data_IF_040064987615
#
_entry.id   IF_040064987615
#
_cell.length_a   1.000
_cell.length_b   1.000
_cell.length_c   1.000
_cell.angle_alpha   90.00
_cell.angle_beta   90.00
_cell.angle_gamma   90.00
#
_symmetry.space_group_name_H-M   'P 1'
#
loop_
_entity.id
_entity.type
_entity.pdbx_description
1 polymer ?
#
# COMPACT_ATOMS: atom_id res chain seq x y z
N UNK A 1 -1.62 -22.31 -1.95
CA UNK A 1 -0.64 -22.65 -1.24
C UNK A 1 -0.62 -23.70 -0.08
N UNK A 2 0.31 -23.86 0.46
CA UNK A 2 0.58 -24.88 1.14
C UNK A 2 0.14 -24.81 2.23
N UNK A 3 0.20 -25.73 3.52
CA UNK A 3 -1.06 -25.44 4.81
C UNK A 3 -0.61 -25.04 6.05
N UNK A 4 1.27 -24.31 5.80
CA UNK A 4 2.05 -23.77 6.33
C UNK A 4 1.25 -22.15 5.83
N UNK A 5 0.92 -21.88 4.74
CA UNK A 5 1.18 -20.48 4.43
C UNK A 5 -0.44 -20.32 4.18
N UNK A 6 -1.38 -20.75 4.45
CA UNK A 6 -2.90 -20.75 5.73
C UNK A 6 -2.79 -19.99 7.09
N UNK A 7 -1.75 -21.07 7.66
CA UNK A 7 -1.88 -20.90 8.88
C UNK A 7 -0.60 -19.59 9.41
N UNK A 8 -0.12 -19.07 8.55
CA UNK A 8 0.55 -17.87 8.63
C UNK A 8 -0.08 -16.63 8.57
N UNK A 9 -0.53 -15.58 9.57
CA UNK A 9 -1.55 -14.38 9.81
C UNK A 9 -0.47 -13.75 8.84
N UNK A 10 -0.01 -12.97 7.76
CA UNK A 10 1.16 -11.98 7.02
C UNK A 10 -0.11 -10.94 7.12
N UNK A 11 -0.21 -10.01 8.00
CA UNK A 11 -0.81 -8.78 7.52
C UNK A 11 -0.25 -8.03 6.90
N UNK A 12 1.12 -7.44 6.47
CA UNK A 12 1.40 -6.69 5.46
C UNK A 12 1.12 -7.44 4.08
N UNK A 13 0.76 -9.02 4.06
CA UNK A 13 0.57 -9.38 2.42
C UNK A 13 -1.06 -8.91 2.68
N UNK A 14 -1.81 -9.18 3.35
CA UNK A 14 -3.58 -9.22 3.25
C UNK A 14 -3.84 -7.86 2.99
N UNK A 15 -3.50 -7.01 4.16
CA UNK A 15 -4.21 -5.46 4.34
C UNK A 15 -3.24 -4.62 3.25
N UNK A 16 -2.47 -4.87 3.20
CA UNK A 16 -1.15 -4.15 1.90
C UNK A 16 -1.86 -4.23 0.43
N UNK A 17 -2.44 -5.78 0.03
CA UNK A 17 -3.26 -6.23 -0.98
C UNK A 17 -4.35 -5.01 -1.13
N UNK A 18 -5.78 -5.52 0.02
CA UNK A 18 -6.31 -4.35 0.28
C UNK A 18 -6.30 -3.41 -0.07
N UNK A 19 -5.64 -2.31 0.48
CA UNK A 19 -4.77 -1.01 0.22
C UNK A 19 -4.64 -0.97 -1.62
N UNK A 20 -4.14 -1.82 -1.95
CA UNK A 20 -3.86 -1.97 -3.06
C UNK A 20 -4.37 -2.34 -4.38
N UNK A 21 -5.76 -2.83 -4.26
CA UNK A 21 -6.83 -3.10 -4.45
C UNK A 21 -7.67 -2.00 -4.79
N UNK A 22 -7.99 -1.37 -3.54
CA UNK A 22 -8.96 -0.07 -3.69
C UNK A 22 -8.54 1.03 -4.41
N UNK A 23 -7.47 0.93 -4.42
CA UNK A 23 -6.63 1.79 -5.64
C UNK A 23 -7.09 1.31 -6.85
N UNK A 24 -6.43 0.09 -7.48
CA UNK A 24 -7.08 -0.10 -8.84
C UNK A 24 -8.17 0.03 -8.79
N UNK A 25 -9.51 0.07 -7.73
CA UNK A 25 -10.99 -0.03 -7.95
C UNK A 25 -11.24 1.47 -8.24
N UNK A 26 -10.79 1.93 -7.84
CA UNK A 26 -10.75 3.82 -8.15
C UNK A 26 -10.32 3.97 -9.46
N UNK A 27 -8.70 3.43 -10.15
CA UNK A 27 -8.58 3.65 -11.10
C UNK A 27 -8.95 3.06 -12.63
N UNK A 28 -9.85 2.02 -12.16
CA UNK A 28 -10.60 1.41 -13.49
C UNK A 28 -12.15 1.38 -13.21
N UNK A 29 -12.72 2.40 -12.35
CA UNK A 29 -14.24 2.58 -12.93
C UNK A 29 -14.43 3.93 -13.60
N UNK A 30 -14.50 3.83 -15.06
CA UNK A 30 -14.85 4.83 -15.68
C UNK A 30 -16.21 5.39 -15.39
N UNK A 31 -16.91 5.03 -14.72
CA UNK A 31 -18.06 4.92 -14.25
C UNK A 31 -19.23 5.53 -13.32
N UNK A 32 -18.07 6.09 -12.11
CA UNK A 32 -19.15 6.44 -10.75
C UNK A 32 -19.45 7.95 -11.05
N UNK A 33 -20.79 8.37 -10.85
CA UNK A 33 -21.23 9.69 -10.44
C UNK A 33 -20.43 9.34 -9.19
N UNK A 34 -20.33 8.69 -8.50
CA UNK A 34 -19.66 9.21 -7.20
C UNK A 34 -18.09 9.53 -6.88
N UNK A 35 -17.23 10.63 -7.63
CA UNK A 35 -16.40 10.58 -7.76
C UNK A 35 -15.87 10.93 -6.13
N UNK A 36 -16.50 11.43 -5.34
CA UNK A 36 -16.16 12.23 -4.13
C UNK A 36 -16.82 10.90 -3.17
N UNK A 37 -17.19 10.11 -3.25
CA UNK A 37 -17.11 8.61 -2.12
C UNK A 37 -15.79 7.78 -2.45
N UNK A 38 -15.21 7.86 -3.89
CA UNK A 38 -14.65 7.29 -3.95
C UNK A 38 -12.73 8.26 -3.61
N UNK A 39 -13.18 9.32 -3.88
CA UNK A 39 -12.02 9.96 -3.74
C UNK A 39 -11.92 9.34 -2.03
N UNK A 40 -13.07 9.93 -1.16
CA UNK A 40 -12.78 9.26 0.47
C UNK A 40 -12.29 8.63 0.07
N UNK A 41 -12.80 6.62 -0.29
CA UNK A 41 -12.49 5.60 -0.10
C UNK A 41 -10.74 5.72 -0.41
N UNK A 42 -10.46 6.01 -1.56
CA UNK A 42 -8.49 6.68 -2.05
C UNK A 42 -8.08 6.85 -0.43
N UNK A 43 -8.05 8.47 -0.07
CA UNK A 43 -8.17 9.04 0.79
C UNK A 43 -7.87 8.06 2.19
N UNK A 44 -8.80 7.33 2.88
CA UNK A 44 -9.03 6.63 3.29
C UNK A 44 -8.04 5.21 3.33
N UNK A 45 -7.95 4.76 2.20
CA UNK A 45 -7.28 3.23 1.93
C UNK A 45 -5.46 3.64 1.64
N UNK A 46 -5.39 4.04 0.52
CA UNK A 46 -3.87 4.18 0.08
C UNK A 46 -2.81 5.22 1.01
N UNK A 47 -3.59 6.48 0.99
CA UNK A 47 -2.55 8.18 1.31
C UNK A 47 -2.84 8.27 3.14
N UNK A 48 -3.90 7.61 2.96
CA UNK A 48 -4.02 7.52 4.84
C UNK A 48 -3.72 6.76 5.20
N UNK A 49 -3.37 5.85 5.09
CA UNK A 49 -2.30 4.39 5.65
C UNK A 49 -0.80 4.41 5.42
N UNK A 50 -0.44 5.21 4.65
CA UNK A 50 0.47 5.96 4.38
C UNK A 50 1.30 6.82 5.16
N UNK A 51 0.51 7.85 5.10
CA UNK A 51 0.02 9.16 6.30
C UNK A 51 0.38 8.60 7.53
N UNK A 52 -0.48 7.57 7.69
CA UNK A 52 -0.91 7.30 9.35
C UNK A 52 0.61 5.89 9.79
N UNK A 53 1.22 5.92 9.23
CA UNK A 53 1.95 5.36 9.37
C UNK A 53 3.49 6.20 9.32
N UNK A 54 3.69 6.90 8.15
CA UNK A 54 4.91 8.30 8.63
C UNK A 54 4.32 8.93 9.85
N UNK A 55 3.25 9.64 9.83
CA UNK A 55 3.27 10.22 11.32
C UNK A 55 3.26 9.49 12.46
N UNK A 56 3.22 8.43 12.58
CA UNK A 56 4.15 7.24 13.70
C UNK A 56 5.31 7.69 13.63
N UNK A 57 5.83 7.41 12.79
CA UNK A 57 7.45 7.56 12.55
C UNK A 57 7.89 9.04 13.01
N UNK A 58 7.17 9.92 12.62
CA UNK A 58 7.50 11.38 13.49
C UNK A 58 6.86 11.74 14.61
N UNK A 59 6.19 11.12 14.94
CA UNK A 59 5.62 11.45 16.52
C UNK A 59 6.59 10.31 17.62
N UNK A 60 6.40 8.85 16.98
CA UNK A 60 7.04 8.40 17.97
C UNK A 60 8.81 8.48 18.21
N UNK A 61 9.32 8.41 16.92
CA UNK A 61 10.61 7.84 16.39
C UNK A 61 11.66 9.60 16.33
N UNK A 62 10.50 10.24 15.90
CA UNK A 62 11.37 11.84 15.59
C UNK A 62 11.42 12.38 16.59
N UNK A 63 9.84 12.14 17.44
CA UNK A 63 9.62 12.89 18.62
C UNK A 63 8.99 14.29 18.31
N UNK A 64 8.66 14.58 17.53
CA UNK A 64 7.56 16.04 17.21
C UNK A 64 6.51 15.77 17.84
N UNK A 65 6.18 16.71 18.11
CA UNK A 65 5.08 17.42 18.87
C UNK A 65 3.77 17.76 18.05
N UNK A 66 2.44 18.24 18.57
CA UNK A 66 1.13 18.18 17.89
C UNK A 66 1.39 19.48 16.78
N UNK A 67 2.14 20.45 17.26
CA UNK A 67 2.35 21.97 16.65
C UNK A 67 3.34 21.54 15.38
N UNK A 68 4.77 20.62 15.65
CA UNK A 68 5.16 20.40 14.48
C UNK A 68 4.73 19.33 13.20
N UNK A 69 4.19 18.16 13.94
CA UNK A 69 2.83 17.57 12.89
C UNK A 69 2.07 18.54 11.96
N UNK A 70 1.83 19.36 12.61
CA UNK A 70 0.80 20.23 11.91
C UNK A 70 1.46 20.65 10.79
N UNK A 71 2.54 21.56 11.14
CA UNK A 71 3.23 22.18 10.72
C UNK A 71 3.51 21.17 9.02
N UNK A 72 4.36 19.93 8.92
CA UNK A 72 4.51 18.78 8.64
C UNK A 72 3.72 18.57 7.38
N UNK A 73 2.06 17.88 8.18
CA UNK A 73 1.02 18.05 7.64
C UNK A 73 0.22 18.89 6.63
N UNK A 74 0.62 20.13 6.91
CA UNK A 74 0.43 21.40 6.01
C UNK A 74 1.04 21.24 4.56
N UNK A 75 1.85 20.76 4.31
CA UNK A 75 2.94 20.58 3.32
C UNK A 75 2.16 19.68 2.19
N UNK A 76 0.90 18.67 2.78
CA UNK A 76 0.56 18.12 1.79
C UNK A 76 -1.10 18.48 2.06
N UNK A 77 -1.55 19.45 2.33
CA UNK A 77 -2.76 20.17 2.91
C UNK A 77 -3.16 19.06 3.74
N UNK A 78 -2.88 18.54 4.79
CA UNK A 78 -3.55 17.98 5.81
C UNK A 78 -3.22 19.12 7.05
N UNK A 79 -3.58 20.22 7.46
CA UNK A 79 -3.04 21.33 8.57
C UNK A 79 -4.27 21.21 8.93
N UNK A 80 -5.32 21.16 8.42
CA UNK A 80 -6.56 21.78 9.61
C UNK A 80 -6.49 20.62 11.13
N UNK A 81 -6.63 20.98 12.31
CA UNK A 81 -6.93 21.13 13.19
C UNK A 81 -7.74 19.14 13.24
N UNK A 82 -8.41 19.43 12.51
CA UNK A 82 -9.51 17.61 12.79
C UNK A 82 -8.51 16.59 12.32
N UNK A 83 -7.89 16.95 10.69
CA UNK A 83 -6.70 15.89 10.54
C UNK A 83 -5.52 15.44 11.45
N UNK A 84 -5.06 16.99 11.86
CA UNK A 84 -3.72 16.83 12.71
C UNK A 84 -4.34 15.87 13.71
N UNK A 85 -5.42 16.41 14.99
CA UNK A 85 -5.91 15.45 16.00
C UNK A 85 -5.91 13.91 15.88
N UNK A 86 -6.66 13.72 14.25
CA UNK A 86 -6.90 12.30 13.70
C UNK A 86 -5.36 11.70 13.43
N UNK A 87 -4.49 12.45 13.00
CA UNK A 87 -3.40 11.31 12.65
C UNK A 87 -2.06 11.58 14.15
N UNK A 88 -2.53 12.66 15.04
CA UNK A 88 -1.46 12.34 16.10
C UNK A 88 -1.88 11.24 16.84
N UNK A 89 -3.27 11.83 17.36
CA UNK A 89 -3.96 10.76 18.59
C UNK A 89 -3.75 8.86 17.80
N UNK A 90 -3.95 8.71 16.14
CA UNK A 90 -3.65 7.89 15.68
C UNK A 90 -2.00 7.38 16.22
N UNK A 91 -1.21 8.57 16.12
CA UNK A 91 0.46 7.91 16.18
C UNK A 91 0.48 7.71 18.02
N UNK A 92 -0.16 8.23 18.76
CA UNK A 92 0.36 8.22 20.34
C UNK A 92 -0.44 7.02 20.48
N UNK A 93 -2.31 6.48 20.18
CA UNK A 93 -2.54 5.98 20.85
C UNK A 93 -2.39 4.32 19.76
N UNK A 94 -2.21 3.97 19.41
CA UNK A 94 -1.59 2.71 18.37
C UNK A 94 -0.41 3.69 17.57
N UNK A 95 0.55 3.09 18.36
CA UNK A 95 1.86 3.23 17.70
C UNK A 95 1.96 2.10 16.53
N UNK A 96 2.75 2.44 15.45
CA UNK A 96 2.78 1.26 14.65
C UNK A 96 1.81 0.50 13.74
N UNK A 97 0.31 0.59 14.36
CA UNK A 97 -0.94 -0.23 13.87
C UNK A 97 -1.16 0.10 12.19
N UNK A 98 -0.81 1.24 11.42
CA UNK A 98 -0.76 1.48 10.16
C UNK A 98 0.24 0.58 9.79
N UNK A 99 1.20 0.63 10.52
CA UNK A 99 2.62 -0.01 9.38
C UNK A 99 2.80 -1.34 8.48
N UNK A 100 2.13 -2.80 9.04
CA UNK A 100 1.57 -3.95 8.09
C UNK A 100 1.11 -3.47 7.27
N UNK A 101 0.35 -2.91 6.91
CA UNK A 101 -0.56 -2.37 6.05
C UNK A 101 0.08 -1.17 4.72
N UNK A 102 0.71 -0.20 5.11
CA UNK A 102 1.10 0.86 5.14
C UNK A 102 2.66 0.16 4.17
N UNK A 103 3.84 -0.80 4.85
CA UNK A 103 4.34 -1.37 4.05
C UNK A 103 3.83 -2.37 2.85
N UNK A 104 3.40 -3.39 3.07
CA UNK A 104 2.60 -4.17 2.77
C UNK A 104 1.81 -3.54 1.17
N UNK A 105 1.36 -2.55 1.05
CA UNK A 105 1.14 -1.72 0.06
C UNK A 105 2.30 -1.15 -1.00
N UNK A 106 2.91 -0.36 -0.25
CA UNK A 106 4.46 -0.14 -1.12
C UNK A 106 5.31 -0.63 -1.35
N UNK A 107 5.54 -2.25 -0.93
CA UNK A 107 6.21 -3.72 -1.66
C UNK A 107 5.33 -3.88 -2.31
N UNK A 108 4.05 -3.89 -2.44
CA UNK A 108 3.66 -4.17 -3.69
C UNK A 108 3.48 -3.42 -5.08
N UNK A 109 3.15 -1.71 -4.49
CA UNK A 109 3.34 -1.27 -5.52
C UNK A 109 4.27 -0.95 -6.47
N UNK A 110 5.71 -0.78 -5.82
CA UNK A 110 6.81 -1.18 -6.29
C UNK A 110 7.35 -1.83 -7.00
N UNK A 111 6.61 -2.83 -6.11
CA UNK A 111 7.01 -4.63 -7.33
C UNK A 111 5.99 -4.77 -8.70
N UNK A 112 4.57 -4.52 -8.65
CA UNK A 112 4.29 -3.80 -9.60
C UNK A 112 4.61 -2.77 -10.69
N UNK A 113 5.17 -1.26 -10.15
CA UNK A 113 6.14 -0.51 -10.92
C UNK A 113 7.46 -1.19 -11.53
N UNK A 114 8.06 -1.94 -10.91
CA UNK A 114 9.24 -3.07 -11.61
C UNK A 114 9.04 -3.34 -12.76
N UNK A 115 7.87 -4.80 -12.26
CA UNK A 115 7.77 -5.60 -13.66
C UNK A 115 6.90 -4.96 -14.24
N UNK A 116 6.55 -3.06 -14.53
CA UNK A 116 6.21 -2.79 -15.63
C UNK A 116 7.38 -2.09 -16.30
N UNK A 117 8.03 -2.08 -15.84
CA UNK A 117 9.82 -0.91 -15.78
C UNK A 117 10.31 -1.96 -16.77
N UNK A 118 10.33 -3.43 -16.63
CA UNK A 118 10.92 -4.42 -17.06
C UNK A 118 10.61 -4.96 -18.03
N UNK A 119 9.20 -5.35 -18.37
CA UNK A 119 8.57 -6.34 -19.36
C UNK A 119 7.95 -4.94 -20.25
N UNK A 120 8.07 -3.89 -20.28
CA UNK A 120 7.27 -2.60 -20.88
C UNK A 120 6.24 -2.69 -21.39
N UNK A 121 6.28 -3.12 -22.81
CA UNK A 121 5.41 -3.22 -23.68
C UNK A 121 4.20 -4.62 -23.63
N UNK A 122 5.28 -5.55 -23.12
CA UNK A 122 4.20 -6.90 -22.51
C UNK A 122 4.03 -6.56 -21.26
N UNK A 123 3.85 -6.02 -20.88
CA UNK A 123 3.30 -5.80 -18.87
C UNK A 123 1.51 -5.91 -19.29
N UNK A 124 1.21 -6.73 -18.33
CA UNK A 124 -0.02 -7.06 -18.34
C UNK A 124 -0.74 -6.81 -16.68
N UNK A 125 -0.95 -6.25 -16.23
CA UNK A 125 -1.08 -5.61 -14.84
C UNK A 125 -2.21 -6.80 -14.08
N UNK A 126 -3.34 -7.35 -15.02
CA UNK A 126 -4.20 -8.21 -14.69
C UNK A 126 -3.38 -9.75 -14.36
N UNK A 127 -2.33 -10.14 -15.52
CA UNK A 127 -2.18 -11.37 -15.49
C UNK A 127 -0.67 -11.21 -14.24
N UNK A 128 0.18 -10.22 -14.19
CA UNK A 128 1.17 -9.61 -12.74
C UNK A 128 0.53 -10.03 -11.78
N UNK A 129 -1.03 -9.22 -11.40
CA UNK A 129 -1.59 -9.38 -10.17
C UNK A 129 -2.30 -11.10 -10.02
N UNK A 130 -2.77 -11.70 -10.96
CA UNK A 130 -2.85 -13.09 -11.03
C UNK A 130 -1.97 -13.52 -10.65
N UNK A 131 -0.74 -13.07 -11.07
CA UNK A 131 0.53 -14.44 -10.82
C UNK A 131 0.62 -13.90 -9.16
N UNK A 132 0.75 -12.79 -8.65
CA UNK A 132 0.86 -12.44 -7.43
C UNK A 132 0.20 -13.27 -6.40
N UNK A 133 -0.82 -13.50 -6.34
CA UNK A 133 -1.97 -13.83 -5.65
C UNK A 133 -2.06 -15.49 -6.40
N UNK A 134 -1.58 -15.99 -7.21
CA UNK A 134 -1.51 -17.51 -6.94
C UNK A 134 -0.35 -18.15 -6.42
N UNK A 135 0.75 -17.08 -5.91
CA UNK A 135 1.70 -17.53 -4.78
C UNK A 135 1.16 -17.72 -3.75
N UNK A 136 0.23 -16.67 -2.75
CA UNK A 136 -0.55 -17.12 -1.83
C UNK A 136 0.29 -16.20 -0.90
N UNK A 137 0.21 -16.01 0.34
CA UNK A 137 0.83 -14.85 1.36
C UNK A 137 2.59 -15.97 1.71
N UNK A 138 3.06 -14.87 1.32
CA UNK A 138 4.27 -14.95 1.71
C UNK A 138 5.17 -13.44 2.05
N UNK A 139 6.58 -13.60 2.57
CA UNK A 139 7.55 -12.30 2.84
C UNK A 139 7.57 -11.40 1.14
N UNK A 140 7.68 -10.39 1.64
CA UNK A 140 8.07 -9.58 0.46
C UNK A 140 9.14 -9.53 -0.53
N UNK A 141 10.14 -10.21 -0.07
CA UNK A 141 11.67 -10.51 -0.58
C UNK A 141 11.39 -11.76 -1.18
N UNK A 142 10.62 -13.03 -0.93
CA UNK A 142 11.04 -14.18 -1.47
C UNK A 142 9.29 -13.81 -2.39
N UNK A 143 7.92 -13.00 -2.30
CA UNK A 143 7.33 -12.83 -3.13
C UNK A 143 7.86 -12.08 -4.60
N UNK A 144 9.00 -11.07 -4.15
CA UNK A 144 9.47 -10.45 -5.45
C UNK A 144 10.57 -11.25 -6.42
N UNK A 145 11.05 -12.16 -5.53
CA UNK A 145 12.54 -13.17 -6.07
C UNK A 145 11.20 -14.33 -7.34
N UNK A 146 10.20 -14.37 -6.44
CA UNK A 146 9.17 -15.32 -7.32
C UNK A 146 8.58 -14.64 -8.50
N UNK A 147 8.11 -13.08 -8.29
CA UNK A 147 8.01 -12.50 -9.51
C UNK A 147 8.72 -12.13 -10.64
N UNK A 148 9.95 -11.87 -9.90
CA UNK A 148 11.16 -11.94 -10.74
C UNK A 148 11.47 -12.99 -11.96
N UNK A 149 11.34 -14.42 -11.17
CA UNK A 149 11.44 -15.87 -12.57
C UNK A 149 10.00 -15.35 -13.12
N UNK A 150 8.92 -15.27 -12.64
CA UNK A 150 7.80 -15.34 -13.39
C UNK A 150 7.97 -13.70 -14.90
N UNK A 151 8.53 -13.15 -14.67
CA UNK A 151 8.91 -11.93 -15.43
C UNK A 151 9.92 -12.24 -16.30
N UNK A 152 10.78 -12.81 -15.98
CA UNK A 152 11.91 -13.40 -16.93
C UNK A 152 11.50 -14.87 -17.79
N UNK A 153 10.32 -15.17 -17.56
CA UNK A 153 10.00 -16.14 -17.81
C UNK A 153 8.72 -15.58 -19.24
N UNK A 154 8.13 -14.17 -19.07
CA UNK A 154 7.34 -13.60 -19.93
C UNK A 154 8.33 -13.23 -21.38
N UNK A 155 9.67 -12.58 -21.07
CA UNK A 155 10.48 -11.80 -22.06
C UNK A 155 10.84 -13.40 -22.96
N UNK A 156 11.18 -14.14 -22.39
CA UNK A 156 11.65 -15.48 -23.26
C UNK A 156 10.18 -15.63 -24.70
N UNK A 157 9.13 -15.55 -24.61
CA UNK A 157 7.43 -16.02 -24.99
C UNK A 157 7.66 -14.64 -26.15
N UNK A 158 8.30 -13.66 -26.06
CA UNK A 158 8.11 -12.56 -27.17
C UNK A 158 9.31 -12.12 -27.79
#
# INVERSE_FOLDING_TARGET
PGLMQRALALPGYYDGWGAYAAELAVLWQDRFDQAAALMRLYDAMAPGVLMRAICSIKVNYEGLERGELQEYLSMYGLGEDAHVDFFFDAAVNEPFAAFPQALGYAQLADLMRSLSADLGAAYREDEALAQYLSYGPAYGDLLRERMDVWADAQVDKG
#
